data_IF_257192119689
#
_entry.id   IF_257192119689
#
_cell.length_a   1.000
_cell.length_b   1.000
_cell.length_c   1.000
_cell.angle_alpha   90.00
_cell.angle_beta   90.00
_cell.angle_gamma   90.00
#
_symmetry.space_group_name_H-M   'P 1'
#
loop_
_entity.id
_entity.type
_entity.pdbx_description
1 polymer ?
#
# COMPACT_ATOMS: atom_id res chain seq x y z
N UNK A 1 4.72 -33.39 28.71
CA UNK A 1 3.03 -33.19 28.03
C UNK A 1 2.85 -32.90 29.42
N UNK A 2 1.87 -31.78 29.62
CA UNK A 2 1.23 -31.30 31.11
C UNK A 2 -0.50 -31.66 31.03
N UNK A 3 -0.64 -32.85 31.83
CA UNK A 3 -1.74 -34.09 31.64
C UNK A 3 -3.19 -32.70 31.90
N UNK A 4 -2.91 -32.00 32.09
CA UNK A 4 -4.08 -30.99 32.51
C UNK A 4 -4.59 -29.33 31.89
N UNK A 5 -5.36 -29.41 31.21
CA UNK A 5 -5.55 -28.23 29.98
C UNK A 5 -5.74 -27.28 31.27
N UNK A 6 -5.56 -26.36 31.18
CA UNK A 6 -5.08 -24.70 31.93
C UNK A 6 -7.04 -24.25 31.83
N UNK A 7 -7.30 -24.16 30.64
CA UNK A 7 -8.51 -23.34 30.44
C UNK A 7 -9.22 -24.32 29.15
N UNK A 8 -10.23 -24.24 29.99
CA UNK A 8 -11.22 -25.43 29.21
C UNK A 8 -11.79 -24.97 27.69
N UNK A 9 -11.61 -23.51 27.67
CA UNK A 9 -12.60 -23.08 25.81
C UNK A 9 -11.50 -22.69 25.55
N UNK A 10 -9.86 -22.53 25.66
CA UNK A 10 -8.56 -22.12 25.08
C UNK A 10 -7.68 -22.90 25.30
N UNK A 11 -7.25 -23.56 24.23
CA UNK A 11 -6.26 -24.62 23.69
C UNK A 11 -4.91 -23.63 23.14
N UNK A 12 -3.99 -23.66 24.42
CA UNK A 12 -2.65 -22.90 24.26
C UNK A 12 -1.92 -23.15 23.15
N UNK A 13 -1.29 -22.67 22.31
CA UNK A 13 -0.67 -22.69 20.89
C UNK A 13 0.63 -24.06 21.33
N UNK A 14 0.90 -24.41 22.51
CA UNK A 14 1.82 -25.56 22.78
C UNK A 14 0.69 -26.74 23.05
N UNK A 15 -0.23 -26.82 23.24
CA UNK A 15 -1.35 -28.14 23.33
C UNK A 15 -1.63 -28.65 21.92
N UNK A 16 -1.85 -27.68 20.66
CA UNK A 16 -2.38 -28.11 19.71
C UNK A 16 -1.49 -29.33 19.05
N UNK A 17 -1.97 -30.17 18.30
CA UNK A 17 -1.19 -31.04 17.79
C UNK A 17 -0.04 -30.29 16.61
N UNK A 18 0.85 -31.26 16.81
CA UNK A 18 2.19 -30.68 15.90
C UNK A 18 1.53 -30.33 14.13
N UNK A 19 0.79 -31.02 13.45
CA UNK A 19 0.48 -30.46 12.30
C UNK A 19 -0.41 -29.10 12.37
N UNK A 20 -1.70 -28.82 13.36
CA UNK A 20 -2.26 -27.68 13.07
C UNK A 20 -0.95 -26.58 13.61
N UNK A 21 -0.18 -26.63 14.46
CA UNK A 21 1.10 -25.77 14.71
C UNK A 21 1.61 -25.28 13.40
N UNK A 22 1.44 -26.73 12.24
CA UNK A 22 3.10 -26.29 11.24
C UNK A 22 2.21 -25.34 10.22
N UNK A 23 0.85 -25.67 10.26
CA UNK A 23 -0.43 -25.33 9.19
C UNK A 23 -0.20 -23.37 9.26
N UNK A 24 -0.37 -23.23 10.91
CA UNK A 24 -0.26 -21.58 11.37
C UNK A 24 1.45 -21.13 11.00
N UNK A 25 2.03 -21.78 11.00
CA UNK A 25 3.81 -21.35 11.22
C UNK A 25 3.69 -20.72 9.29
N UNK A 26 3.19 -22.10 8.24
CA UNK A 26 3.07 -22.15 7.56
C UNK A 26 2.70 -20.61 6.49
N UNK A 27 1.25 -20.60 7.42
CA UNK A 27 0.29 -19.44 6.67
C UNK A 27 1.31 -18.29 7.31
N UNK A 28 1.27 -17.86 8.60
CA UNK A 28 2.25 -16.83 8.49
C UNK A 28 3.39 -16.62 8.07
N UNK A 29 4.55 -17.52 7.60
CA UNK A 29 5.54 -17.71 6.60
C UNK A 29 4.93 -17.04 4.86
N UNK A 30 3.61 -17.42 4.35
CA UNK A 30 3.37 -17.26 3.36
C UNK A 30 2.54 -15.80 3.22
N UNK A 31 2.32 -15.55 4.17
CA UNK A 31 1.81 -13.92 4.32
C UNK A 31 2.92 -13.09 4.56
N UNK A 32 4.01 -13.49 5.48
CA UNK A 32 5.09 -12.38 5.29
C UNK A 32 5.77 -12.09 4.61
N UNK A 33 6.00 -13.76 3.78
CA UNK A 33 6.52 -13.27 2.29
C UNK A 33 5.76 -12.73 0.96
N UNK A 34 4.45 -12.76 1.25
CA UNK A 34 3.56 -12.07 0.06
C UNK A 34 3.67 -10.45 0.98
N UNK A 35 3.57 -10.02 1.78
CA UNK A 35 3.41 -8.47 2.79
C UNK A 35 5.14 -8.21 1.72
N UNK A 36 6.22 -8.96 2.10
CA UNK A 36 7.68 -8.62 1.78
C UNK A 36 7.33 -8.15 0.23
N UNK A 37 6.86 -9.07 -0.78
CA UNK A 37 7.09 -8.98 -1.84
C UNK A 37 6.30 -7.58 -2.61
N UNK A 38 4.57 -7.35 -2.00
CA UNK A 38 3.99 -6.10 -1.91
C UNK A 38 5.02 -4.49 -1.73
N UNK A 39 6.00 -4.91 -0.03
CA UNK A 39 6.45 -3.78 0.07
C UNK A 39 8.05 -3.14 -0.88
N UNK A 40 8.28 -4.50 -1.35
CA UNK A 40 9.48 -3.86 -2.71
C UNK A 40 8.73 -4.05 -4.18
N UNK A 41 7.39 -4.11 -4.25
CA UNK A 41 6.75 -3.23 -5.34
C UNK A 41 6.10 -2.19 -5.03
N UNK A 42 5.69 -2.00 -3.74
CA UNK A 42 5.23 -0.63 -3.44
C UNK A 42 6.66 0.24 -4.13
N UNK A 43 7.76 -0.04 -3.07
CA UNK A 43 8.95 1.10 -3.19
C UNK A 43 9.58 1.20 -4.68
N UNK A 44 9.48 -0.06 -5.66
CA UNK A 44 10.15 0.27 -7.04
C UNK A 44 8.77 1.08 -7.98
N UNK A 45 7.94 1.31 -7.44
CA UNK A 45 6.25 1.47 -8.17
C UNK A 45 6.58 3.03 -7.59
N UNK A 46 6.93 3.31 -6.64
CA UNK A 46 6.71 4.51 -6.18
C UNK A 46 7.49 5.33 -5.55
N UNK A 47 9.00 4.90 -5.61
CA UNK A 47 10.12 5.48 -5.30
C UNK A 47 10.03 6.70 -5.82
N UNK A 48 10.32 7.87 -5.35
CA UNK A 48 11.28 9.08 -6.29
C UNK A 48 10.36 10.36 -7.01
N UNK A 49 9.14 9.66 -6.44
CA UNK A 49 7.74 10.50 -7.34
C UNK A 49 7.64 12.29 -6.43
N UNK A 50 8.38 12.21 -5.13
CA UNK A 50 8.39 13.68 -4.62
C UNK A 50 10.08 13.78 -4.79
N UNK A 51 10.66 14.15 -5.76
CA UNK A 51 11.80 14.00 -6.06
C UNK A 51 13.19 13.88 -5.62
N UNK A 52 12.78 12.80 -4.39
CA UNK A 52 14.19 12.39 -3.44
C UNK A 52 14.42 11.35 -3.73
N UNK A 53 14.82 10.20 -4.70
CA UNK A 53 15.20 8.75 -4.73
C UNK A 53 15.46 8.41 -3.94
N UNK A 54 15.73 8.46 -2.72
CA UNK A 54 16.48 7.59 -1.48
C UNK A 54 15.90 7.09 -0.79
N UNK A 55 14.29 8.08 -0.83
CA UNK A 55 13.76 7.45 0.38
C UNK A 55 12.07 7.41 -0.48
N UNK A 56 11.35 6.28 0.17
CA UNK A 56 9.82 6.42 0.12
C UNK A 56 9.46 7.57 1.22
N UNK A 57 8.80 8.42 1.01
CA UNK A 57 7.64 9.37 1.95
C UNK A 57 6.59 8.86 1.79
N UNK A 58 5.52 9.90 2.54
CA UNK A 58 4.04 9.26 2.63
C UNK A 58 3.67 10.53 1.73
N UNK A 59 4.71 11.55 0.83
CA UNK A 59 4.04 12.45 -0.04
C UNK A 59 4.00 11.30 -1.61
N UNK A 60 5.03 10.59 -1.75
CA UNK A 60 5.21 9.89 -2.65
C UNK A 60 3.78 8.79 -2.73
N UNK A 61 3.39 8.85 -1.97
CA UNK A 61 1.99 7.86 -2.48
C UNK A 61 0.33 8.51 -2.18
N UNK A 62 0.52 9.91 -1.61
CA UNK A 62 -0.34 10.57 -1.74
C UNK A 62 -0.19 11.56 -3.29
N UNK A 63 1.04 11.76 -3.64
CA UNK A 63 1.26 12.07 -5.17
C UNK A 63 0.86 11.30 -6.23
N UNK A 64 1.14 9.64 -6.00
CA UNK A 64 0.63 8.42 -6.21
C UNK A 64 -1.10 8.58 -6.78
N UNK A 65 -1.48 8.43 -5.76
CA UNK A 65 -3.05 8.79 -5.89
C UNK A 65 -3.62 9.88 -6.04
N UNK A 66 -3.46 11.27 -5.82
CA UNK A 66 -3.63 12.28 -6.31
C UNK A 66 -4.11 12.38 -7.61
N UNK A 67 -3.71 11.49 -8.38
CA UNK A 67 -3.79 11.22 -10.02
C UNK A 67 -3.24 12.67 -10.93
N UNK A 68 -3.53 12.43 -12.11
CA UNK A 68 -2.38 13.55 -12.90
C UNK A 68 -4.07 14.10 -13.23
N UNK A 69 -4.74 15.18 -12.61
CA UNK A 69 -5.44 16.00 -13.19
C UNK A 69 -5.80 16.66 -14.76
N UNK A 70 -4.87 16.27 -15.35
CA UNK A 70 -4.24 16.47 -16.72
C UNK A 70 -5.60 15.52 -17.41
N UNK A 71 -6.21 14.10 -17.37
CA UNK A 71 -6.44 13.05 -18.01
C UNK A 71 -7.93 13.53 -18.00
N UNK A 72 -8.72 14.82 -17.14
CA UNK A 72 -10.09 14.72 -17.28
C UNK A 72 -10.66 15.54 -18.71
N UNK A 73 -12.11 15.35 -19.34
CA UNK A 73 -12.01 16.45 -20.06
C UNK A 73 -12.72 17.45 -19.57
N UNK A 74 -12.69 18.07 -18.44
CA UNK A 74 -12.97 19.57 -18.26
C UNK A 74 -11.41 19.81 -18.07
N UNK A 75 -10.37 19.44 -17.59
CA UNK A 75 -8.96 20.03 -17.54
C UNK A 75 -8.75 20.11 -19.22
N UNK A 76 -9.20 19.36 -20.53
CA UNK A 76 -8.70 19.19 -21.57
C UNK A 76 -9.52 20.24 -22.39
N UNK A 77 -10.35 20.56 -21.94
CA UNK A 77 -11.77 21.87 -22.33
C UNK A 77 -11.05 23.17 -21.60
N UNK A 78 -10.59 23.11 -20.71
CA UNK A 78 -9.71 24.18 -19.72
C UNK A 78 -8.73 24.79 -20.37
N UNK A 79 -7.88 23.77 -20.81
CA UNK A 79 -6.43 24.35 -21.71
C UNK A 79 -6.57 24.42 -22.95
N UNK A 80 -8.01 24.05 -23.50
CA UNK A 80 -8.39 24.25 -24.60
C UNK A 80 -9.64 25.30 -25.38
N UNK A 81 -10.32 25.00 -25.28
CA UNK A 81 -11.90 25.82 -25.64
C UNK A 81 -12.27 26.80 -24.76
N UNK A 82 -11.71 26.49 -23.22
CA UNK A 82 -11.82 26.85 -22.22
C UNK A 82 -10.98 28.16 -21.46
N UNK A 83 -9.78 27.78 -22.69
CA UNK A 83 -8.57 28.74 -21.82
C UNK A 83 -8.91 29.99 -21.76
N UNK A 84 -9.81 30.94 -22.17
CA UNK A 84 -9.88 32.16 -22.04
C UNK A 84 -10.63 32.60 -20.78
N UNK A 85 -11.34 31.29 -20.29
CA UNK A 85 -11.80 31.80 -18.36
C UNK A 85 -11.25 31.31 -17.26
N UNK A 86 -9.88 30.99 -17.52
CA UNK A 86 -8.69 31.03 -16.37
C UNK A 86 -8.16 32.23 -16.16
N UNK A 87 -8.07 32.14 -14.81
CA UNK A 87 -7.56 33.91 -14.27
C UNK A 87 -6.18 33.78 -14.81
N UNK A 88 -5.54 34.89 -15.01
CA UNK A 88 -4.44 35.26 -15.82
C UNK A 88 -3.05 34.47 -14.82
N UNK A 89 -3.10 34.38 -13.77
CA UNK A 89 -2.13 33.48 -12.92
C UNK A 89 -1.93 32.56 -13.60
N UNK A 90 -2.65 31.39 -14.13
CA UNK A 90 -2.71 29.86 -14.34
C UNK A 90 -2.62 29.87 -15.57
N UNK A 91 -2.56 30.73 -16.35
CA UNK A 91 -1.86 30.76 -17.94
C UNK A 91 -0.72 30.40 -18.60
N UNK A 92 0.30 30.60 -17.59
CA UNK A 92 1.60 30.25 -17.97
C UNK A 92 2.06 29.06 -17.23
N UNK A 93 1.60 27.95 -16.22
CA UNK A 93 2.22 27.12 -15.88
C UNK A 93 1.65 25.62 -16.78
#
# INVERSE_FOLDING_TARGET
MSETPLHRHYLHFSELPTSVRVMHTAVLLVLGLAYMFAAIYLFHTYSGRDGNPMNMSYDDLVIAYSGSGKGSRLESALRGPMSNMLPPDELNV
#
